data_IF_881092246835
#
_entry.id   IF_881092246835
#
_cell.length_a   1.000
_cell.length_b   1.000
_cell.length_c   1.000
_cell.angle_alpha   90.00
_cell.angle_beta   90.00
_cell.angle_gamma   90.00
#
_symmetry.space_group_name_H-M   'P 1'
#
loop_
_entity.id
_entity.type
_entity.pdbx_description
1 polymer ?
#
# COMPACT_ATOMS: atom_id res chain seq x y z
N UNK A 1 46.20 23.86 -41.82
CA UNK A 1 45.62 22.73 -42.54
C UNK A 1 46.13 21.46 -42.75
N UNK A 2 45.56 20.45 -42.13
CA UNK A 2 44.31 19.92 -41.14
C UNK A 2 44.40 20.03 -39.90
N UNK A 3 44.16 20.33 -39.02
CA UNK A 3 42.69 19.84 -38.02
C UNK A 3 42.68 18.59 -37.95
N UNK A 4 42.55 18.02 -36.67
CA UNK A 4 42.29 16.35 -36.49
C UNK A 4 41.05 17.36 -35.60
N UNK A 5 40.04 16.85 -35.37
CA UNK A 5 39.14 16.49 -34.67
C UNK A 5 38.96 16.99 -33.58
N UNK A 6 38.89 17.76 -32.69
CA UNK A 6 38.94 17.18 -31.38
C UNK A 6 36.88 15.97 -31.26
N UNK A 7 37.12 15.46 -30.15
CA UNK A 7 35.89 14.68 -29.43
C UNK A 7 36.63 14.39 -27.94
N UNK A 8 36.64 14.41 -26.65
CA UNK A 8 36.43 14.19 -26.08
C UNK A 8 35.11 13.22 -25.95
N UNK A 9 35.02 12.28 -25.72
CA UNK A 9 34.32 11.28 -25.38
C UNK A 9 33.82 11.54 -23.96
N UNK A 10 32.41 12.09 -24.11
CA UNK A 10 31.52 11.90 -23.07
C UNK A 10 30.83 10.51 -22.63
N UNK A 11 31.65 9.93 -21.65
CA UNK A 11 31.02 8.85 -21.07
C UNK A 11 31.19 8.92 -19.50
N UNK A 12 29.43 9.07 -19.39
CA UNK A 12 28.30 8.94 -18.44
C UNK A 12 29.26 8.88 -16.61
N UNK A 13 29.02 9.80 -16.44
CA UNK A 13 28.54 9.48 -14.60
C UNK A 13 27.81 8.28 -14.64
N UNK A 14 28.49 7.00 -14.29
CA UNK A 14 26.90 6.43 -13.80
C UNK A 14 26.96 6.70 -12.54
N UNK A 15 25.32 8.00 -12.41
CA UNK A 15 24.53 8.16 -11.14
C UNK A 15 24.40 6.38 -10.65
N UNK A 16 25.51 5.92 -9.97
CA UNK A 16 24.82 4.77 -8.94
C UNK A 16 23.98 5.89 -8.24
N UNK A 17 22.56 5.36 -7.94
CA UNK A 17 21.73 6.34 -7.34
C UNK A 17 22.14 5.93 -5.99
N UNK A 18 22.61 6.84 -4.68
CA UNK A 18 22.44 6.19 -3.36
C UNK A 18 21.24 6.23 -3.69
N UNK A 19 21.35 4.81 -2.58
CA UNK A 19 19.63 4.57 -1.88
C UNK A 19 19.15 5.81 -1.52
N UNK A 20 17.89 6.27 -1.92
CA UNK A 20 17.45 7.67 -1.46
C UNK A 20 17.39 6.80 0.25
N UNK A 21 17.97 7.48 1.14
CA UNK A 21 17.96 7.33 2.18
C UNK A 21 16.45 7.96 2.60
N UNK A 22 15.73 6.68 2.72
CA UNK A 22 14.13 6.13 2.91
C UNK A 22 14.01 7.16 4.22
N UNK A 23 13.16 8.23 4.55
CA UNK A 23 12.73 8.89 5.45
C UNK A 23 10.83 7.77 5.37
N UNK A 24 10.51 8.12 6.96
CA UNK A 24 9.45 7.27 7.52
C UNK A 24 8.37 7.83 6.65
N UNK A 25 8.49 8.85 6.45
CA UNK A 25 7.23 9.57 5.90
C UNK A 25 6.53 9.35 4.10
N UNK A 26 8.01 9.28 3.68
CA UNK A 26 8.13 8.35 1.78
C UNK A 26 7.26 7.02 1.88
N UNK A 27 7.88 6.27 2.95
CA UNK A 27 7.56 4.64 3.17
C UNK A 27 6.14 4.77 3.94
N UNK A 28 5.44 5.69 4.43
CA UNK A 28 4.67 5.97 4.82
C UNK A 28 3.13 5.98 3.69
N UNK A 29 3.60 7.15 2.96
CA UNK A 29 3.03 7.50 1.82
C UNK A 29 3.24 6.16 0.49
N UNK A 30 4.43 5.78 0.21
CA UNK A 30 4.13 4.73 -0.65
C UNK A 30 2.94 3.52 -0.46
N UNK A 31 3.21 3.28 1.33
CA UNK A 31 2.14 2.38 1.66
C UNK A 31 0.86 2.63 1.76
N UNK A 32 0.40 4.18 1.76
CA UNK A 32 -1.00 4.98 1.37
C UNK A 32 -1.44 5.21 0.04
N UNK A 33 -0.19 4.96 -1.06
CA UNK A 33 -0.63 5.06 -2.27
C UNK A 33 -0.79 3.70 -2.79
N UNK A 34 -0.27 2.69 -2.13
CA UNK A 34 -0.89 0.94 -2.44
C UNK A 34 -2.20 0.50 -2.09
N UNK A 35 -2.16 1.57 -0.92
CA UNK A 35 -3.76 1.45 -0.19
C UNK A 35 -4.58 1.58 -1.25
N UNK A 36 -4.49 2.71 -1.74
CA UNK A 36 -5.55 3.41 -2.92
C UNK A 36 -5.52 2.43 -3.73
N UNK A 37 -4.31 1.80 -4.54
CA UNK A 37 -4.11 1.29 -5.67
C UNK A 37 -5.10 -0.87 -5.44
N UNK A 38 -4.82 -1.01 -3.75
CA UNK A 38 -5.60 -1.92 -3.88
C UNK A 38 -6.89 -1.78 -3.68
N UNK A 39 -7.61 -0.47 -3.14
CA UNK A 39 -9.08 -0.53 -3.00
C UNK A 39 -9.49 -0.42 -4.46
N UNK A 40 -8.66 0.24 -5.42
CA UNK A 40 -9.49 0.85 -6.94
C UNK A 40 -9.16 -1.14 -7.72
N UNK A 41 -8.42 -1.65 -7.13
CA UNK A 41 -8.62 -2.92 -8.00
C UNK A 41 -9.74 -4.17 -6.99
N UNK A 42 -9.77 -3.69 -5.54
CA UNK A 42 -11.17 -4.03 -5.12
C UNK A 42 -12.30 -3.93 -5.51
N UNK A 43 -12.24 -2.75 -5.86
CA UNK A 43 -13.58 -1.84 -5.99
C UNK A 43 -13.85 -2.57 -7.49
N UNK A 44 -12.89 -3.23 -8.45
CA UNK A 44 -13.36 -4.11 -9.46
C UNK A 44 -14.48 -4.85 -9.39
N UNK A 45 -14.40 -5.78 -8.18
CA UNK A 45 -15.04 -6.51 -7.65
C UNK A 45 -16.59 -5.91 -6.86
N UNK A 46 -16.73 -4.82 -6.89
CA UNK A 46 -17.46 -4.06 -6.00
C UNK A 46 -18.88 -4.62 -5.64
N UNK A 47 -19.76 -5.60 -6.19
CA UNK A 47 -20.62 -7.25 -6.14
C UNK A 47 -20.21 -7.62 -4.94
N UNK A 48 -18.87 -8.11 -4.43
CA UNK A 48 -18.60 -9.11 -3.86
C UNK A 48 -18.15 -8.66 -2.41
N UNK A 49 -17.70 -7.36 -2.67
CA UNK A 49 -17.21 -6.69 -1.31
C UNK A 49 -18.65 -6.66 -0.29
N UNK A 50 -18.06 -7.04 0.91
CA UNK A 50 -18.97 -7.00 2.24
C UNK A 50 -19.63 -6.30 2.19
N UNK A 51 -20.98 -5.85 2.62
CA UNK A 51 -21.93 -5.18 3.57
C UNK A 51 -21.76 -4.86 4.71
N UNK A 52 -20.82 -4.50 5.56
CA UNK A 52 -21.05 -4.99 6.94
C UNK A 52 -22.06 -4.29 7.30
N UNK A 53 -23.52 -3.75 7.10
CA UNK A 53 -24.38 -3.30 7.42
C UNK A 53 -25.46 -5.09 6.94
N UNK A 54 -24.95 -5.23 5.72
CA UNK A 54 -26.53 -6.69 5.63
C UNK A 54 -25.48 -7.47 5.01
N UNK A 55 -25.37 -8.34 5.35
CA UNK A 55 -24.71 -9.63 5.48
C UNK A 55 -25.57 -10.61 3.98
N UNK A 56 -25.06 -10.50 2.34
CA UNK A 56 -25.62 -11.28 1.70
C UNK A 56 -26.06 -10.33 0.15
N UNK A 57 -26.16 -9.19 0.38
CA UNK A 57 -26.25 -7.77 -0.42
C UNK A 57 -24.51 -7.29 -1.02
N UNK A 58 -24.78 -6.97 -2.40
CA UNK A 58 -23.90 -6.09 -2.82
C UNK A 58 -23.83 -4.86 -2.14
N UNK A 59 -22.92 -4.19 -1.36
CA UNK A 59 -22.72 -2.87 -0.38
C UNK A 59 -23.09 -1.75 -2.16
N UNK A 60 -22.22 -2.10 -3.18
CA UNK A 60 -22.27 -1.17 -3.75
C UNK A 60 -22.99 -1.69 -4.93
N UNK A 61 -23.37 -0.59 -6.07
CA UNK A 61 -24.02 -0.93 -7.21
C UNK A 61 -23.35 -0.63 -8.14
N UNK A 62 -21.82 0.14 -8.03
CA UNK A 62 -20.59 0.10 -9.38
C UNK A 62 -19.27 0.46 -8.56
N UNK A 63 -18.41 0.35 -9.12
CA UNK A 63 -17.33 0.70 -9.36
C UNK A 63 -17.04 1.56 -8.32
N UNK A 64 -17.63 3.11 -9.19
CA UNK A 64 -17.15 4.31 -8.74
C UNK A 64 -17.62 4.28 -7.16
N UNK A 65 -19.22 3.73 -6.90
CA UNK A 65 -19.62 4.08 -5.63
C UNK A 65 -18.85 3.68 -4.55
N UNK A 66 -18.57 2.26 -4.61
CA UNK A 66 -17.24 1.51 -3.98
C UNK A 66 -16.11 2.50 -3.71
N UNK A 67 -15.56 3.30 -4.56
CA UNK A 67 -14.42 3.95 -4.60
C UNK A 67 -14.50 5.20 -3.51
N UNK A 68 -15.99 5.98 -4.38
CA UNK A 68 -16.73 7.41 -3.09
C UNK A 68 -16.81 7.22 -1.95
N UNK A 69 -16.97 5.71 -1.08
CA UNK A 69 -17.48 5.22 -0.19
C UNK A 69 -15.87 4.67 0.76
N UNK A 70 -14.95 4.79 -0.31
CA UNK A 70 -13.71 4.67 0.50
C UNK A 70 -12.92 5.91 1.09
N UNK A 71 -12.48 6.12 2.40
CA UNK A 71 -11.75 6.97 2.62
C UNK A 71 -10.51 7.55 1.88
N UNK A 72 -10.42 8.61 1.03
CA UNK A 72 -8.67 8.91 0.83
C UNK A 72 -7.76 8.69 1.25
N UNK A 73 -6.58 8.47 0.91
CA UNK A 73 -5.33 8.70 1.25
C UNK A 73 -4.93 10.21 1.68
N UNK A 74 -4.94 10.88 2.52
CA UNK A 74 -4.46 12.28 3.08
C UNK A 74 -3.22 12.28 3.90
N UNK A 75 -3.01 13.55 3.81
CA UNK A 75 -1.64 14.01 4.76
C UNK A 75 -1.79 13.57 6.23
N UNK A 76 -3.73 13.76 6.08
CA UNK A 76 -4.05 13.60 8.23
C UNK A 76 -3.84 11.85 8.18
N UNK A 77 -3.64 10.93 7.08
CA UNK A 77 -3.62 9.82 7.46
C UNK A 77 -2.12 9.79 7.37
N UNK A 78 -1.25 10.21 7.11
CA UNK A 78 0.38 10.58 7.15
C UNK A 78 0.43 10.40 8.61
N UNK A 79 0.15 11.86 8.88
CA UNK A 79 0.50 11.93 10.51
C UNK A 79 -0.48 11.42 11.66
N UNK A 80 -1.27 10.36 11.69
CA UNK A 80 -2.00 9.68 12.12
C UNK A 80 -0.95 8.53 12.46
N UNK A 81 -0.37 8.00 11.19
CA UNK A 81 0.38 6.47 11.09
C UNK A 81 1.90 7.08 11.77
N UNK A 82 2.37 8.51 11.89
CA UNK A 82 3.70 9.12 12.52
C UNK A 82 3.52 9.04 13.79
N UNK A 83 2.09 9.44 14.38
CA UNK A 83 1.47 9.51 15.51
C UNK A 83 1.44 8.52 16.55
N UNK A 84 1.17 7.58 15.63
CA UNK A 84 0.89 6.17 15.83
C UNK A 84 2.25 5.62 16.42
N UNK A 85 2.97 5.27 15.20
CA UNK A 85 4.32 4.74 15.26
C UNK A 85 5.17 5.16 16.45
N UNK A 86 5.41 7.11 16.94
CA UNK A 86 5.59 7.34 18.22
C UNK A 86 5.36 6.64 19.17
N UNK A 87 4.26 6.91 19.16
CA UNK A 87 3.08 6.59 20.39
C UNK A 87 4.04 5.25 21.09
N UNK A 88 3.99 4.39 19.80
CA UNK A 88 4.00 2.86 20.08
C UNK A 88 5.93 2.76 20.71
N UNK A 89 5.97 3.85 20.44
CA UNK A 89 7.56 4.40 20.27
C UNK A 89 8.64 2.94 19.68
N UNK A 90 8.07 3.50 17.84
CA UNK A 90 9.02 2.39 16.78
C UNK A 90 9.84 3.73 16.29
N UNK A 91 10.81 3.65 16.38
CA UNK A 91 11.94 4.27 15.93
C UNK A 91 11.27 4.45 14.16
N UNK A 92 12.96 5.45 13.83
CA UNK A 92 12.38 5.65 12.34
C UNK A 92 12.97 4.64 11.23
N UNK A 93 13.73 4.03 11.74
CA UNK A 93 14.44 2.70 11.08
C UNK A 93 13.32 1.45 11.00
N UNK A 94 12.91 0.92 12.36
CA UNK A 94 12.31 0.24 12.54
C UNK A 94 10.28 0.33 11.99
N UNK A 95 10.08 1.91 11.59
CA UNK A 95 8.53 2.48 11.06
C UNK A 95 8.87 2.27 9.69
N UNK A 96 10.13 2.25 8.86
CA UNK A 96 10.51 2.06 7.41
C UNK A 96 10.61 0.74 7.10
N UNK A 97 11.25 -0.25 7.96
CA UNK A 97 11.04 -1.44 7.67
C UNK A 97 9.31 -2.17 7.54
N UNK A 98 8.78 -1.56 8.93
CA UNK A 98 7.19 -1.86 9.07
C UNK A 98 6.86 -1.13 8.01
N UNK A 99 6.76 -0.46 7.55
CA UNK A 99 5.47 0.40 6.29
C UNK A 99 6.13 -0.20 4.51
N UNK A 100 7.52 -0.73 4.68
CA UNK A 100 8.19 -1.56 3.59
C UNK A 100 7.67 -3.07 3.27
N UNK A 101 7.04 -3.81 4.92
CA UNK A 101 6.69 -5.32 5.20
C UNK A 101 5.14 -4.82 4.93
N UNK A 102 4.65 -3.82 5.13
CA UNK A 102 3.00 -3.61 4.18
C UNK A 102 3.13 -3.29 3.49
N UNK A 103 3.52 -2.40 2.34
CA UNK A 103 3.69 -2.40 1.00
C UNK A 103 4.06 -3.25 0.35
N UNK A 104 4.97 -4.41 1.20
CA UNK A 104 4.60 -5.85 -0.04
C UNK A 104 3.74 -6.65 0.25
N UNK A 105 3.29 -6.85 1.88
CA UNK A 105 2.29 -7.54 1.78
C UNK A 105 0.99 -7.17 1.00
N UNK A 106 0.52 -5.40 0.72
CA UNK A 106 -0.26 -5.30 -0.17
C UNK A 106 0.11 -5.65 -1.96
N UNK A 107 0.84 -4.91 -1.71
CA UNK A 107 1.50 -5.42 -3.59
C UNK A 107 1.31 -6.71 -3.91
N UNK A 108 1.37 -7.79 -3.02
CA UNK A 108 1.05 -8.82 -3.37
C UNK A 108 -0.33 -9.56 -3.54
N UNK A 109 -1.46 -8.61 -2.70
CA UNK A 109 -2.46 -8.58 -2.47
C UNK A 109 -2.86 -8.47 -3.79
N UNK A 110 -2.72 -7.45 -4.48
CA UNK A 110 -2.77 -6.23 -5.78
C UNK A 110 -2.56 -6.78 -6.77
N UNK A 111 -1.45 -7.87 -6.68
CA UNK A 111 -1.09 -8.72 -7.64
C UNK A 111 -1.88 -9.55 -8.01
N UNK A 112 -2.37 -10.95 -6.57
CA UNK A 112 -2.81 -11.64 -6.57
C UNK A 112 -4.94 -11.31 -7.29
N UNK A 113 -5.12 -10.06 -6.84
CA UNK A 113 -6.37 -9.57 -6.98
C UNK A 113 -6.47 -9.75 -8.69
N UNK A 114 -5.53 -8.57 -9.15
CA UNK A 114 -5.64 -8.31 -10.62
C UNK A 114 -5.36 -10.22 -11.39
N UNK A 115 -4.63 -10.66 -10.95
CA UNK A 115 -4.33 -12.42 -11.77
C UNK A 115 -5.67 -12.86 -11.70
N UNK A 116 -6.89 -12.47 -10.71
CA UNK A 116 -7.83 -12.92 -10.81
C UNK A 116 -9.56 -12.04 -10.86
N UNK A 117 -9.01 -10.73 -11.38
CA UNK A 117 -10.08 -9.84 -11.52
C UNK A 117 -10.68 -9.95 -12.43
N UNK A 118 -10.81 -10.68 -13.58
CA UNK A 118 -11.35 -11.02 -15.30
C UNK A 118 -12.62 -12.29 -14.80
N UNK A 119 -12.50 -12.64 -13.44
CA UNK A 119 -13.50 -13.38 -12.99
C UNK A 119 -13.81 -13.40 -11.45
N UNK A 120 -14.53 -12.57 -10.78
CA UNK A 120 -14.53 -11.79 -9.51
C UNK A 120 -15.47 -12.96 -8.91
N UNK A 121 -16.15 -13.85 -9.56
CA UNK A 121 -16.76 -15.15 -8.60
C UNK A 121 -16.60 -16.12 -8.20
N UNK A 122 -15.15 -15.88 -8.67
CA UNK A 122 -13.74 -17.28 -8.24
C UNK A 122 -13.51 -16.90 -7.03
N UNK A 123 -13.79 -18.19 -6.09
CA UNK A 123 -13.44 -17.77 -4.49
C UNK A 123 -11.62 -17.25 -4.02
N UNK A 124 -10.84 -17.50 -5.13
CA UNK A 124 -9.26 -16.92 -5.28
C UNK A 124 -9.84 -15.34 -5.19
N UNK A 125 -10.52 -14.41 -5.82
CA UNK A 125 -10.20 -13.24 -5.64
C UNK A 125 -10.35 -12.65 -4.35
N UNK A 126 -11.45 -13.23 -3.65
CA UNK A 126 -11.98 -13.18 -2.44
C UNK A 126 -10.66 -13.48 -1.12
N UNK A 127 -10.30 -14.79 -0.84
CA UNK A 127 -8.87 -15.22 -0.40
C UNK A 127 -7.35 -14.13 -0.47
N UNK A 128 -7.61 -13.47 -1.98
CA UNK A 128 -6.69 -12.25 -1.68
C UNK A 128 -6.99 -11.46 -0.95
N UNK A 129 -7.84 -11.03 -1.01
CA UNK A 129 -8.29 -9.88 -0.48
C UNK A 129 -8.36 -9.82 1.31
N UNK A 130 -8.53 -11.14 1.77
CA UNK A 130 -8.42 -11.72 3.40
C UNK A 130 -7.47 -11.75 3.67
N UNK A 131 -6.03 -12.06 2.98
CA UNK A 131 -4.99 -13.00 3.07
C UNK A 131 -3.88 -11.41 3.46
N UNK A 132 -3.94 -10.22 2.90
CA UNK A 132 -3.14 -8.74 3.35
C UNK A 132 -3.24 -8.65 4.78
N UNK A 133 -4.57 -8.49 5.85
CA UNK A 133 -4.24 -8.18 7.42
C UNK A 133 -3.46 -9.08 8.04
N UNK A 134 -3.64 -10.81 7.56
CA UNK A 134 -3.37 -11.75 7.96
C UNK A 134 -1.39 -11.88 7.30
N UNK A 135 -1.25 -11.41 6.28
CA UNK A 135 0.88 -11.03 5.88
C UNK A 135 0.93 -9.43 6.98
N UNK A 136 0.44 -8.43 7.23
CA UNK A 136 0.35 -7.63 7.57
C UNK A 136 0.73 -7.88 8.96
N UNK A 137 -0.33 -8.94 9.80
CA UNK A 137 0.15 -9.34 11.24
C UNK A 137 2.04 -9.94 11.51
N UNK A 138 2.23 -10.88 10.45
CA UNK A 138 3.51 -10.98 10.42
C UNK A 138 4.96 -10.25 10.63
N UNK A 139 4.31 -9.04 9.92
CA UNK A 139 4.94 -7.72 10.19
C UNK A 139 5.50 -6.99 11.64
N UNK A 140 5.38 -7.51 12.72
CA UNK A 140 5.09 -7.06 13.93
C UNK A 140 5.13 -8.07 14.98
N UNK A 141 6.49 -8.45 15.07
CA UNK A 141 6.66 -8.93 16.59
C UNK A 141 6.42 -8.25 17.30
N UNK A 142 6.49 -6.98 17.58
CA UNK A 142 6.16 -6.08 18.91
C UNK A 142 5.61 -5.07 19.00
N UNK A 143 4.53 -4.84 18.32
CA UNK A 143 3.09 -4.29 18.15
C UNK A 143 2.12 -5.06 18.79
N UNK A 144 1.46 -4.09 19.27
CA UNK A 144 -0.01 -4.77 20.43
C UNK A 144 -0.89 -5.11 18.72
N UNK A 145 -2.30 -5.85 19.45
CA UNK A 145 -3.30 -5.52 18.51
C UNK A 145 -4.10 -4.37 18.50
N UNK A 146 -4.30 -3.40 19.59
CA UNK A 146 -4.63 -2.44 18.93
C UNK A 146 -4.03 -1.01 18.46
N UNK A 147 -2.51 -1.17 18.63
CA UNK A 147 -1.59 -0.60 17.68
C UNK A 147 -1.36 -0.73 16.36
N UNK A 148 -2.31 -2.21 16.10
CA UNK A 148 -2.15 -2.78 14.93
C UNK A 148 -3.36 -2.17 14.41
N UNK A 149 -4.51 -2.06 14.90
CA UNK A 149 -5.90 -1.46 14.61
C UNK A 149 -5.71 -0.15 14.42
N UNK A 150 -5.06 0.48 15.16
CA UNK A 150 -4.84 2.00 15.36
C UNK A 150 -4.28 2.46 13.64
N UNK A 151 -3.28 1.71 13.57
CA UNK A 151 -2.49 1.94 11.91
C UNK A 151 -3.15 1.57 10.93
N UNK A 152 -4.09 0.65 11.23
CA UNK A 152 -5.44 0.28 10.17
C UNK A 152 -6.38 1.25 9.79
N UNK A 153 -6.98 1.59 11.19
CA UNK A 153 -7.63 3.27 11.20
C UNK A 153 -6.80 4.50 10.71
N UNK A 154 -5.52 4.78 10.64
CA UNK A 154 -5.12 5.89 10.10
C UNK A 154 -4.97 6.00 8.40
N UNK A 155 -4.88 4.67 8.20
CA UNK A 155 -4.74 3.79 6.92
C UNK A 155 -6.01 4.15 6.11
N UNK A 156 -7.01 4.29 7.00
CA UNK A 156 -8.51 3.81 6.23
C UNK A 156 -9.05 2.78 5.99
N UNK A 157 -8.46 1.36 6.57
CA UNK A 157 -8.89 -0.25 6.22
C UNK A 157 -9.61 -0.36 7.52
#
# INVERSE_FOLDING_TARGET
MPIRDFLPAAVTLALVGCPAQSNPDESIREYLDLREERLSTQCRCFDLYLNLDEPGTPPYSSQQECLDASPPSTNAGVECIETTLESAGVGAEDSIELMRCYSSAIRDEIQCMLEHADDCSTPQFTDCGASAFGKMSLCHQDLTEDQISALGHCAGL
#
